data_IF_907724846594
#
_entry.id   IF_907724846594
#
_cell.length_a   1.000
_cell.length_b   1.000
_cell.length_c   1.000
_cell.angle_alpha   90.00
_cell.angle_beta   90.00
_cell.angle_gamma   90.00
#
_symmetry.space_group_name_H-M   'P 1'
#
loop_
_entity.id
_entity.type
_entity.pdbx_description
1 polymer ?
#
# COMPACT_ATOMS: atom_id res chain seq x y z
N UNK A 1 14.21 16.21 9.35
CA UNK A 1 13.30 15.62 10.10
C UNK A 1 13.93 14.10 10.50
N UNK A 2 13.72 13.14 11.76
CA UNK A 2 14.40 12.11 11.55
C UNK A 2 13.61 11.14 10.68
N UNK A 3 14.28 10.28 9.75
CA UNK A 3 13.64 9.84 8.79
C UNK A 3 13.15 8.22 9.77
N UNK A 4 12.12 7.98 9.43
CA UNK A 4 11.63 6.99 10.34
C UNK A 4 12.21 5.82 10.37
N UNK A 5 12.62 5.17 11.63
CA UNK A 5 13.25 3.84 11.48
C UNK A 5 13.24 2.75 10.99
N UNK A 6 13.76 2.58 9.20
CA UNK A 6 13.50 1.17 8.80
C UNK A 6 13.78 -0.44 10.12
N UNK A 7 12.66 -1.31 9.59
CA UNK A 7 12.42 -2.20 10.59
C UNK A 7 13.04 -3.47 9.84
N UNK A 8 13.48 -4.83 10.63
CA UNK A 8 13.69 -5.57 10.05
C UNK A 8 12.15 -6.47 9.85
N UNK A 9 12.05 -7.43 8.49
CA UNK A 9 10.71 -7.80 8.55
C UNK A 9 10.11 -8.94 9.64
N UNK A 10 10.67 -9.19 10.82
CA UNK A 10 10.13 -9.62 12.29
C UNK A 10 9.39 -8.56 12.64
N UNK A 11 10.68 -7.48 13.15
CA UNK A 11 9.88 -6.41 13.48
C UNK A 11 8.77 -5.42 12.75
N UNK A 12 8.62 -5.48 12.10
CA UNK A 12 7.77 -5.07 10.72
C UNK A 12 6.43 -5.74 10.79
N UNK A 13 6.24 -6.98 11.42
CA UNK A 13 5.16 -7.84 11.49
C UNK A 13 4.66 -7.97 12.76
N UNK A 14 5.70 -7.62 13.77
CA UNK A 14 5.42 -7.68 15.48
C UNK A 14 4.95 -6.30 15.62
N UNK A 15 5.25 -4.91 14.98
CA UNK A 15 4.87 -3.50 15.10
C UNK A 15 3.81 -3.79 14.27
N UNK A 16 3.44 -4.02 13.30
CA UNK A 16 2.28 -3.46 12.75
C UNK A 16 0.59 -4.42 13.54
N UNK A 17 1.22 -5.66 13.70
CA UNK A 17 0.07 -6.44 14.32
C UNK A 17 -0.05 -6.14 15.61
N UNK A 18 0.80 -5.46 16.70
CA UNK A 18 0.76 -4.90 17.95
C UNK A 18 0.22 -3.95 17.69
N UNK A 19 0.06 -2.59 16.67
CA UNK A 19 -0.62 -1.49 16.35
C UNK A 19 -2.02 -1.51 16.59
N UNK A 20 -1.94 -2.57 15.46
CA UNK A 20 -3.08 -3.35 14.83
C UNK A 20 -4.22 -4.36 15.95
N UNK A 21 -3.54 -4.12 16.79
CA UNK A 21 -4.53 -5.32 18.30
C UNK A 21 -4.44 -6.51 17.33
N UNK A 22 -3.61 -7.43 16.31
CA UNK A 22 -3.84 -8.83 15.56
C UNK A 22 -5.47 -8.72 14.71
N UNK A 23 -5.99 -7.79 14.03
CA UNK A 23 -7.20 -7.24 13.63
C UNK A 23 -7.02 -6.45 12.45
N UNK A 24 -7.58 -7.28 11.17
CA UNK A 24 -7.88 -6.50 9.99
C UNK A 24 -8.01 -5.20 10.08
N UNK A 25 -7.62 -4.38 9.99
CA UNK A 25 -7.93 -2.58 10.04
C UNK A 25 -9.33 -2.60 9.58
N UNK A 26 -9.17 -2.84 8.56
CA UNK A 26 -10.19 -3.00 7.10
C UNK A 26 -11.89 -3.60 7.65
N UNK A 27 -11.88 -4.32 8.73
CA UNK A 27 -12.85 -5.46 8.70
C UNK A 27 -12.93 -6.36 10.14
N UNK A 28 -12.00 -5.93 10.74
CA UNK A 28 -12.36 -6.13 11.85
C UNK A 28 -12.02 -7.78 12.37
N UNK A 29 -11.59 -8.44 11.50
CA UNK A 29 -11.53 -9.87 11.58
C UNK A 29 -10.22 -10.31 11.73
N UNK A 30 -9.56 -10.99 12.59
CA UNK A 30 -8.19 -11.79 12.80
C UNK A 30 -7.41 -11.35 11.36
N UNK A 31 -6.21 -10.28 11.39
CA UNK A 31 -5.43 -10.56 10.67
C UNK A 31 -4.46 -12.02 10.76
N UNK A 32 -3.67 -11.65 9.33
CA UNK A 32 -2.84 -13.47 8.74
C UNK A 32 -1.99 -12.46 8.50
N UNK A 33 -1.70 -11.24 7.76
CA UNK A 33 -0.47 -10.74 7.06
C UNK A 33 -0.18 -9.32 7.41
N UNK A 34 1.04 -8.57 7.50
CA UNK A 34 1.56 -7.35 7.57
C UNK A 34 1.55 -7.05 6.02
N UNK A 35 0.88 -6.08 5.65
CA UNK A 35 0.42 -5.35 4.32
C UNK A 35 1.69 -4.18 4.12
N UNK A 36 2.22 -4.15 2.53
CA UNK A 36 2.91 -2.78 2.70
C UNK A 36 2.23 -2.40 1.97
N UNK A 37 1.34 -0.83 2.46
CA UNK A 37 0.32 -0.18 1.69
C UNK A 37 1.06 0.30 0.14
N UNK A 38 2.10 1.09 0.49
CA UNK A 38 2.85 0.64 -1.09
C UNK A 38 4.08 -0.20 -1.33
N UNK A 39 3.59 -0.80 -2.51
CA UNK A 39 4.74 -1.88 -2.89
C UNK A 39 5.87 -2.14 -2.05
N UNK A 40 6.24 -2.43 -1.46
CA UNK A 40 8.14 -3.27 -1.11
C UNK A 40 8.59 -2.70 -2.32
N UNK A 41 8.60 -3.02 -3.71
CA UNK A 41 9.43 -3.03 -4.49
C UNK A 41 9.27 -1.02 -5.07
N UNK A 42 8.85 -0.15 -4.65
CA UNK A 42 9.26 0.67 -4.81
C UNK A 42 10.15 1.43 -4.03
N UNK A 43 10.42 0.94 -3.08
CA UNK A 43 11.33 1.48 -2.04
C UNK A 43 12.82 0.86 -2.31
N UNK A 44 13.56 1.44 -1.93
CA UNK A 44 15.26 0.46 -2.26
C UNK A 44 15.39 0.09 -1.51
N UNK A 45 15.00 0.39 -0.18
CA UNK A 45 15.35 -0.59 1.53
C UNK A 45 14.21 -1.66 1.29
N UNK A 46 13.49 -1.86 0.84
CA UNK A 46 12.01 -2.60 0.88
C UNK A 46 11.19 -2.06 1.69
N UNK A 47 11.30 -0.82 2.50
CA UNK A 47 9.74 -0.05 2.81
C UNK A 47 9.31 -0.32 4.15
N UNK A 48 9.98 -1.77 5.11
CA UNK A 48 9.95 -1.57 5.95
C UNK A 48 9.39 -1.28 7.40
N UNK A 49 8.65 0.12 7.13
CA UNK A 49 8.42 1.43 7.63
C UNK A 49 7.39 0.97 8.69
N UNK A 50 6.79 1.27 9.55
CA UNK A 50 5.39 1.43 10.35
C UNK A 50 4.51 1.86 9.51
N UNK A 51 5.13 3.10 9.23
CA UNK A 51 3.95 4.17 9.16
C UNK A 51 3.16 3.21 7.53
N UNK A 52 4.48 2.74 6.86
CA UNK A 52 4.21 1.70 5.23
C UNK A 52 2.98 0.33 5.12
N UNK A 53 3.03 0.08 6.65
CA UNK A 53 2.59 -1.00 7.12
C UNK A 53 0.98 -1.39 7.63
N UNK A 54 -0.21 -1.90 7.38
CA UNK A 54 -1.25 -2.59 8.33
C UNK A 54 -1.32 -4.02 8.04
N UNK A 55 -2.08 -4.04 9.28
CA UNK A 55 -2.53 -5.59 9.37
C UNK A 55 -3.85 -5.89 8.70
N UNK A 56 -3.79 -6.96 8.13
CA UNK A 56 -5.23 -7.49 6.65
C UNK A 56 -5.20 -8.73 7.19
N UNK A 57 -6.54 -9.23 6.92
CA UNK A 57 -7.10 -10.70 6.63
C UNK A 57 -6.79 -10.46 5.48
N UNK A 58 -6.87 -12.12 4.90
CA UNK A 58 -6.62 -12.75 3.41
C UNK A 58 -7.43 -11.97 2.11
N UNK A 59 -8.81 -11.65 2.67
CA UNK A 59 -9.79 -11.27 1.95
C UNK A 59 -9.41 -9.54 1.37
N UNK A 60 -9.14 -9.00 2.41
CA UNK A 60 -9.04 -7.52 2.14
C UNK A 60 -7.32 -7.23 1.99
N UNK A 61 -6.26 -7.94 2.04
CA UNK A 61 -5.26 -8.18 1.29
C UNK A 61 -5.29 -8.05 0.28
N UNK A 62 -6.19 -9.25 -0.57
CA UNK A 62 -6.04 -9.43 -2.19
C UNK A 62 -6.87 -8.38 -2.79
N UNK A 63 -8.12 -7.41 -1.99
CA UNK A 63 -8.58 -6.31 -2.10
C UNK A 63 -7.47 -5.22 -2.22
N UNK A 64 -6.33 -5.01 -1.39
CA UNK A 64 -5.76 -4.08 -1.27
C UNK A 64 -4.31 -3.93 -2.67
N UNK A 65 -3.98 -5.41 -3.03
CA UNK A 65 -3.44 -5.74 -4.07
C UNK A 65 -4.11 -5.89 -5.44
N UNK A 66 -5.79 -5.61 -5.18
CA UNK A 66 -6.41 -4.61 -6.03
C UNK A 66 -6.53 -3.89 -6.74
N UNK A 67 -6.08 -2.37 -5.41
CA UNK A 67 -6.40 -1.41 -5.49
C UNK A 67 -7.97 -1.09 -5.68
N UNK A 68 -8.28 -1.97 -5.13
CA UNK A 68 -9.76 -1.82 -4.76
C UNK A 68 -9.99 -1.76 -3.38
N UNK A 69 -9.50 -1.52 -2.23
CA UNK A 69 -9.44 -0.96 -1.01
C UNK A 69 -8.15 0.01 -1.68
N UNK A 70 -8.13 1.27 -1.47
CA UNK A 70 -6.96 2.11 -1.55
C UNK A 70 -5.76 2.77 -0.87
N UNK A 71 -5.18 3.32 -0.84
CA UNK A 71 -3.39 3.11 0.06
C UNK A 71 -4.41 4.12 1.04
N UNK A 72 -5.00 5.46 0.76
CA UNK A 72 -5.44 6.44 1.76
C UNK A 72 -6.77 5.70 2.73
N UNK A 73 -7.81 4.66 1.75
CA UNK A 73 -8.53 3.78 3.18
C UNK A 73 -7.47 3.36 3.89
N UNK A 74 -6.48 2.45 4.14
CA UNK A 74 -5.46 1.96 4.59
C UNK A 74 -4.91 2.59 5.65
N UNK A 75 -4.19 4.41 5.20
CA UNK A 75 -3.64 5.11 6.19
C UNK A 75 -4.86 5.50 7.53
N UNK A 76 -6.16 5.89 6.38
CA UNK A 76 -7.09 6.09 7.27
C UNK A 76 -7.69 5.38 8.07
N UNK A 77 -7.64 4.21 8.01
CA UNK A 77 -8.02 2.53 9.14
C UNK A 77 -6.82 2.31 10.12
N UNK A 78 -5.26 3.14 9.59
CA UNK A 78 -4.16 2.81 10.48
C UNK A 78 -3.56 4.05 11.62
N UNK A 79 -4.46 4.86 10.75
CA UNK A 79 -4.52 6.71 11.65
C UNK A 79 -3.00 7.43 11.63
N UNK A 80 -2.69 6.70 10.34
CA UNK A 80 -1.29 7.07 9.68
C UNK A 80 -1.13 8.59 9.05
N UNK A 81 -1.20 9.51 9.44
CA UNK A 81 -1.03 10.82 9.24
C UNK A 81 -0.08 11.93 8.48
N UNK A 82 1.44 10.81 8.55
CA UNK A 82 2.75 11.57 8.21
C UNK A 82 3.44 10.03 7.57
N UNK A 83 2.43 9.59 6.34
CA UNK A 83 3.30 8.12 5.35
C UNK A 83 4.59 8.70 5.01
N UNK A 84 5.36 7.59 5.30
CA UNK A 84 6.70 7.72 4.41
C UNK A 84 6.47 7.22 2.86
N UNK A 85 7.09 7.88 2.03
CA UNK A 85 6.60 7.88 0.59
C UNK A 85 8.50 7.38 0.01
N UNK A 86 8.11 6.43 -1.10
CA UNK A 86 9.83 5.76 -1.85
C UNK A 86 10.00 7.56 -2.86
N UNK A 87 11.37 7.23 -3.02
CA UNK A 87 12.13 8.05 -3.66
C UNK A 87 11.99 8.67 -5.29
N UNK A 88 11.10 9.61 -5.27
CA UNK A 88 10.77 10.05 -7.07
C UNK A 88 8.99 10.45 -6.31
N UNK A 89 8.12 9.65 -5.29
CA UNK A 89 6.91 9.88 -5.38
C UNK A 89 6.76 11.13 -4.24
N UNK A 90 5.91 12.15 -4.43
CA UNK A 90 5.20 13.49 -4.03
C UNK A 90 4.57 13.35 -3.02
N UNK A 91 4.81 14.34 -1.66
CA UNK A 91 3.71 14.66 -0.74
C UNK A 91 2.59 15.84 -1.28
N UNK A 92 1.00 15.30 -1.12
CA UNK A 92 -0.07 15.92 -1.58
C UNK A 92 -0.26 14.94 -2.98
N UNK A 93 0.64 14.02 -3.81
CA UNK A 93 -0.28 13.30 -4.55
C UNK A 93 -0.61 12.21 -4.43
N UNK A 94 -2.09 11.67 -4.63
CA UNK A 94 -2.87 10.15 -4.56
C UNK A 94 -2.07 9.12 -5.40
N UNK A 95 -1.72 8.03 -4.57
CA UNK A 95 -0.80 6.86 -5.15
C UNK A 95 -2.21 5.31 -5.21
N UNK A 96 -2.31 4.96 -5.97
CA UNK A 96 -2.20 3.35 -5.96
C UNK A 96 -1.07 2.62 -4.75
N UNK A 97 -1.24 1.36 -4.74
CA UNK A 97 -0.36 0.48 -4.11
C UNK A 97 0.85 0.21 -4.91
N UNK A 98 0.78 0.62 -6.20
CA UNK A 98 1.86 0.01 -7.33
C UNK A 98 2.57 1.28 -7.92
N UNK A 99 1.81 2.48 -6.97
CA UNK A 99 2.89 3.66 -7.20
C UNK A 99 2.58 4.44 -8.81
N UNK A 100 1.11 4.12 -8.86
CA UNK A 100 0.40 4.40 -10.10
C UNK A 100 -0.44 5.98 -9.34
N UNK A 101 -0.15 7.57 -9.98
CA UNK A 101 -0.67 8.37 -9.68
C UNK A 101 -2.30 8.61 -10.06
N UNK A 102 -3.30 8.42 -8.89
CA UNK A 102 -5.02 8.51 -9.54
C UNK A 102 -5.15 10.35 -9.56
N UNK A 103 -5.87 10.28 -10.66
CA UNK A 103 -6.32 11.64 -10.79
C UNK A 103 -7.57 11.83 -10.42
N UNK A 104 -8.01 13.58 -10.42
CA UNK A 104 -9.50 13.49 -9.70
C UNK A 104 -10.31 13.03 -10.67
N UNK A 105 -10.03 12.63 -11.44
CA UNK A 105 -11.08 11.88 -12.67
C UNK A 105 -10.95 10.75 -12.62
N UNK A 106 -10.59 9.96 -11.75
CA UNK A 106 -10.42 8.65 -11.39
C UNK A 106 -9.54 7.76 -12.58
N UNK A 107 -9.05 8.47 -13.36
CA UNK A 107 -7.97 7.55 -14.51
C UNK A 107 -6.52 7.72 -13.63
N UNK A 108 -5.31 7.15 -13.76
CA UNK A 108 -3.88 7.04 -13.53
C UNK A 108 -3.36 7.08 -14.77
N UNK A 109 -2.09 7.60 -13.89
CA UNK A 109 -0.90 7.78 -14.91
C UNK A 109 -0.02 6.54 -14.24
N UNK A 110 0.81 5.93 -15.01
CA UNK A 110 1.98 5.12 -15.14
C UNK A 110 2.91 4.90 -14.13
N UNK A 111 3.22 4.35 -13.57
CA UNK A 111 4.19 4.59 -12.11
C UNK A 111 4.92 3.57 -12.83
N UNK A 112 6.26 3.80 -11.69
CA UNK A 112 7.38 2.93 -11.94
C UNK A 112 7.05 1.54 -12.22
N UNK A 113 5.66 1.02 -11.52
CA UNK A 113 5.85 -0.53 -11.41
C UNK A 113 4.69 -1.09 -12.35
N UNK A 114 4.43 0.16 -13.03
CA UNK A 114 3.03 -0.24 -14.29
C UNK A 114 3.58 -1.04 -15.31
N UNK A 115 4.54 -1.63 -15.68
CA UNK A 115 4.92 -2.20 -16.54
C UNK A 115 5.52 -3.99 -15.72
N UNK A 116 5.41 -3.94 -14.50
CA UNK A 116 5.97 -5.34 -13.67
C UNK A 116 4.88 -6.15 -14.02
N UNK A 117 5.08 -7.53 -14.68
CA UNK A 117 4.32 -8.59 -14.99
C UNK A 117 3.29 -8.83 -13.76
N UNK A 118 3.44 -8.76 -12.11
CA UNK A 118 2.55 -8.78 -11.65
C UNK A 118 2.10 -7.89 -11.35
N UNK A 119 1.84 -6.77 -11.44
CA UNK A 119 1.40 -5.04 -11.55
C UNK A 119 0.09 -5.41 -12.56
N UNK A 120 0.91 -5.77 -13.46
CA UNK A 120 -0.20 -5.57 -14.93
C UNK A 120 -1.39 -7.32 -14.99
N UNK A 121 -0.71 -8.26 -14.13
CA UNK A 121 -1.79 -9.01 -13.76
C UNK A 121 -2.85 -9.03 -12.91
N UNK A 122 -2.59 -8.37 -12.11
CA UNK A 122 -3.14 -8.06 -11.08
C UNK A 122 -4.07 -6.52 -11.64
N UNK A 123 -3.87 -5.45 -12.25
CA UNK A 123 -4.09 -4.86 -12.70
C UNK A 123 -5.58 -5.46 -13.72
N UNK A 124 -5.17 -6.18 -14.57
CA UNK A 124 -6.06 -6.93 -15.63
C UNK A 124 -7.31 -7.80 -14.61
N UNK A 125 -6.53 -8.41 -13.76
CA UNK A 125 -7.97 -9.35 -12.95
C UNK A 125 -8.96 -8.53 -12.33
N UNK A 126 -8.33 -7.53 -11.76
CA UNK A 126 -9.20 -6.38 -11.25
C UNK A 126 -10.29 -5.71 -11.93
N UNK A 127 -9.81 -5.61 -13.22
CA UNK A 127 -10.82 -4.83 -14.38
C UNK A 127 -10.03 -3.11 -14.32
N UNK A 128 -9.08 -3.11 -13.77
CA UNK A 128 -8.55 -1.82 -13.56
C UNK A 128 -7.44 -0.88 -15.07
N UNK A 129 -7.05 -1.97 -15.55
CA UNK A 129 -5.88 -1.54 -16.47
C UNK A 129 -6.73 -0.37 -17.35
N UNK A 130 -7.42 -0.65 -17.83
CA UNK A 130 -8.25 0.85 -18.59
C UNK A 130 -8.39 2.07 -18.39
N UNK A 131 -7.83 2.25 -17.01
CA UNK A 131 -7.66 3.66 -16.22
C UNK A 131 -6.63 4.16 -16.84
N UNK A 132 -5.97 3.34 -17.30
CA UNK A 132 -4.22 4.33 -17.77
C UNK A 132 -4.37 4.45 -19.08
N UNK A 133 -5.65 4.14 -20.07
CA UNK A 133 -5.25 4.73 -20.94
C UNK A 133 -6.59 5.75 -21.33
N UNK A 134 -6.34 6.67 -21.47
CA UNK A 134 -7.19 8.33 -21.43
C UNK A 134 -7.02 9.15 -22.56
#
# INVERSE_FOLDING_TARGET
>A
MCKEKLLSREEFNEQVFKRDNHKCVMCGEPAVDAHHILDRKLFKDGGYYLSNGSSVCSDCHYKCEKTTISVEDVREACGITEPILPEGLQEGVVYDKWGNEVLENGFRNKGVLFNDDGVQKILKKAGLIYLFFH
#
